data_IF_425338698939
#
_entry.id   IF_425338698939
#
_cell.length_a   1.000
_cell.length_b   1.000
_cell.length_c   1.000
_cell.angle_alpha   90.00
_cell.angle_beta   90.00
_cell.angle_gamma   90.00
#
_symmetry.space_group_name_H-M   'P 1'
#
loop_
_entity.id
_entity.type
_entity.pdbx_description
1 polymer ?
#
# COMPACT_ATOMS: atom_id res chain seq x y z
N UNK A 1 15.98 -35.69 -24.23
CA UNK A 1 16.56 -34.22 -25.19
C UNK A 1 15.33 -33.36 -24.27
N UNK A 2 15.31 -32.92 -23.10
CA UNK A 2 14.26 -31.08 -22.72
C UNK A 2 14.80 -30.55 -23.61
N UNK A 3 14.29 -29.90 -24.42
CA UNK A 3 14.17 -28.16 -25.29
C UNK A 3 14.48 -27.29 -23.94
N UNK A 4 15.20 -26.62 -23.29
CA UNK A 4 15.12 -25.59 -22.68
C UNK A 4 14.04 -24.78 -23.57
N UNK A 5 12.85 -24.62 -23.12
CA UNK A 5 12.23 -23.25 -23.89
C UNK A 5 12.80 -22.29 -23.42
N UNK A 6 13.23 -21.16 -24.20
CA UNK A 6 14.15 -19.93 -23.77
C UNK A 6 12.82 -18.94 -23.34
N UNK A 7 12.86 -18.97 -22.22
CA UNK A 7 11.97 -18.14 -21.05
C UNK A 7 12.05 -16.91 -21.42
N UNK A 8 10.84 -16.55 -22.46
CA UNK A 8 10.77 -14.69 -22.91
C UNK A 8 10.75 -13.99 -21.95
N UNK A 9 11.21 -12.79 -22.18
CA UNK A 9 11.45 -12.06 -20.85
C UNK A 9 10.52 -11.50 -20.04
N UNK A 10 9.37 -11.63 -20.68
CA UNK A 10 8.12 -11.69 -19.84
C UNK A 10 8.48 -12.80 -18.64
N UNK A 11 8.49 -14.26 -19.20
CA UNK A 11 8.57 -15.48 -18.59
C UNK A 11 9.09 -15.02 -16.60
N UNK A 12 9.89 -14.22 -17.45
CA UNK A 12 11.18 -14.28 -15.99
C UNK A 12 10.99 -12.89 -15.52
N UNK A 13 9.71 -11.94 -15.71
CA UNK A 13 9.24 -10.56 -15.29
C UNK A 13 8.38 -11.89 -14.18
N UNK A 14 7.54 -12.66 -14.95
CA UNK A 14 6.39 -13.13 -14.05
C UNK A 14 6.69 -14.31 -13.08
N UNK A 15 8.15 -15.28 -13.62
CA UNK A 15 9.13 -16.24 -12.38
C UNK A 15 9.56 -15.50 -11.26
N UNK A 16 9.61 -14.01 -11.45
CA UNK A 16 10.24 -13.21 -10.19
C UNK A 16 9.18 -12.43 -9.54
N UNK A 17 7.75 -12.12 -10.48
CA UNK A 17 6.87 -11.78 -9.51
C UNK A 17 6.16 -13.15 -8.41
N UNK A 18 5.92 -14.29 -9.18
CA UNK A 18 5.87 -15.62 -8.48
C UNK A 18 6.29 -15.84 -7.69
N UNK A 19 8.34 -15.76 -7.49
CA UNK A 19 9.33 -15.38 -6.60
C UNK A 19 8.81 -14.65 -5.19
N UNK A 20 8.03 -13.90 -5.20
CA UNK A 20 8.02 -12.80 -4.47
C UNK A 20 7.22 -13.67 -2.85
N UNK A 21 8.38 -13.37 -1.84
CA UNK A 21 7.65 -14.49 -0.51
C UNK A 21 5.98 -13.89 -0.29
N UNK A 22 5.37 -14.70 0.13
CA UNK A 22 4.15 -14.13 0.62
C UNK A 22 4.07 -13.66 2.35
N UNK A 23 3.68 -12.72 2.08
CA UNK A 23 3.70 -11.35 3.05
C UNK A 23 3.18 -12.34 4.70
N UNK A 24 4.24 -13.08 5.77
CA UNK A 24 3.51 -13.87 6.77
C UNK A 24 2.12 -13.70 7.13
N UNK A 25 1.30 -14.76 6.89
CA UNK A 25 -0.27 -14.81 7.49
C UNK A 25 -0.58 -14.37 8.98
N UNK A 26 0.36 -14.14 9.93
CA UNK A 26 0.98 -13.84 11.10
C UNK A 26 1.52 -12.41 11.01
N UNK A 27 1.20 -11.30 10.53
CA UNK A 27 1.20 -9.75 10.68
C UNK A 27 0.79 -9.80 12.03
N UNK A 28 1.82 -10.07 13.10
CA UNK A 28 1.89 -9.18 14.42
C UNK A 28 1.44 -7.88 14.17
N UNK A 29 0.10 -7.30 14.72
CA UNK A 29 -0.63 -5.92 14.79
C UNK A 29 0.52 -4.99 15.18
N UNK A 30 1.50 -4.92 14.22
CA UNK A 30 2.92 -4.10 14.87
C UNK A 30 2.14 -2.47 15.33
N UNK A 31 2.47 -2.04 16.66
CA UNK A 31 1.83 -1.20 17.05
C UNK A 31 2.61 -0.02 15.42
N UNK A 32 1.60 1.23 15.50
CA UNK A 32 1.74 2.18 14.57
C UNK A 32 2.82 2.70 14.97
N UNK A 33 3.98 2.49 14.20
CA UNK A 33 5.29 3.56 13.98
C UNK A 33 5.15 4.82 14.29
N UNK A 34 6.09 5.23 15.22
CA UNK A 34 5.80 6.76 15.97
C UNK A 34 5.85 7.70 14.84
N UNK A 35 6.65 7.34 13.86
CA UNK A 35 7.25 8.31 12.52
C UNK A 35 5.83 7.91 11.42
N UNK A 36 4.95 6.54 11.68
CA UNK A 36 3.70 6.81 10.81
C UNK A 36 2.25 7.78 11.56
N UNK A 37 2.66 7.38 12.83
CA UNK A 37 1.11 8.56 13.84
C UNK A 37 1.56 10.06 13.53
N UNK A 38 2.77 10.12 13.71
CA UNK A 38 3.20 11.88 13.40
C UNK A 38 2.95 12.28 12.09
N UNK A 39 3.39 10.93 11.14
CA UNK A 39 3.06 11.41 9.69
C UNK A 39 1.68 11.65 8.98
N UNK A 40 0.96 11.08 10.00
CA UNK A 40 -0.63 10.87 10.06
C UNK A 40 -1.38 12.28 10.48
N UNK A 41 -1.05 12.77 11.36
CA UNK A 41 -1.01 14.21 12.48
C UNK A 41 -0.76 15.27 11.64
N UNK A 42 0.68 14.94 10.75
CA UNK A 42 0.94 16.42 10.51
C UNK A 42 0.11 16.40 9.06
N UNK A 43 0.00 15.23 7.84
CA UNK A 43 -1.27 14.77 7.14
C UNK A 43 -2.70 15.71 7.16
N UNK A 44 -2.82 15.49 8.40
CA UNK A 44 -4.30 15.73 9.28
C UNK A 44 -4.01 17.20 9.62
N UNK A 45 -3.31 17.83 10.07
CA UNK A 45 -3.08 19.06 10.28
C UNK A 45 -2.84 20.07 9.00
N UNK A 46 -1.89 19.82 8.10
CA UNK A 46 -2.21 20.51 6.59
C UNK A 46 -3.69 20.19 6.24
N UNK A 47 -4.19 18.86 6.13
CA UNK A 47 -5.69 19.10 5.24
C UNK A 47 -6.88 20.23 6.50
N UNK A 48 -6.78 20.22 7.41
CA UNK A 48 -7.58 21.13 8.13
C UNK A 48 -7.29 22.36 8.38
N UNK A 49 -5.66 22.84 8.06
CA UNK A 49 -5.02 24.19 7.61
C UNK A 49 -5.74 24.64 6.61
N UNK A 50 -5.63 23.83 5.28
CA UNK A 50 -6.74 24.26 3.63
C UNK A 50 -7.78 24.40 4.00
N UNK A 51 -8.68 23.47 4.64
CA UNK A 51 -9.97 23.64 4.64
C UNK A 51 -9.77 25.06 5.41
N UNK A 52 -9.87 25.36 6.41
CA UNK A 52 -9.73 26.69 6.78
C UNK A 52 -9.23 27.63 6.02
N UNK A 53 -8.24 27.32 5.56
CA UNK A 53 -7.71 28.84 4.70
C UNK A 53 -8.43 29.05 3.35
N UNK A 54 -9.26 28.11 2.69
CA UNK A 54 -10.81 28.13 2.30
C UNK A 54 -12.00 28.81 2.31
N UNK A 55 -12.02 27.91 3.79
CA UNK A 55 -13.20 28.46 4.26
C UNK A 55 -13.13 30.10 4.58
N UNK A 56 -12.12 30.58 5.10
CA UNK A 56 -11.84 32.01 5.55
C UNK A 56 -11.42 32.71 4.13
N UNK A 57 -11.21 32.50 2.82
CA UNK A 57 -11.08 33.09 2.06
C UNK A 57 -9.98 34.07 2.03
N UNK A 58 -8.67 32.95 2.37
CA UNK A 58 -7.51 33.78 2.86
C UNK A 58 -6.75 33.81 1.30
N UNK A 59 -5.39 34.36 1.38
CA UNK A 59 -4.40 34.08 0.52
C UNK A 59 -4.53 33.13 -0.72
N UNK A 60 -4.74 31.94 0.14
CA UNK A 60 -4.62 30.49 -1.05
C UNK A 60 -6.13 30.39 -1.75
N UNK A 61 -7.21 31.09 -1.94
CA UNK A 61 -8.31 31.73 -2.53
C UNK A 61 -7.85 32.57 -3.38
N UNK A 62 -6.82 33.66 -3.27
CA UNK A 62 -6.74 34.27 -4.06
C UNK A 62 -5.39 33.44 -5.20
N UNK A 63 -4.68 32.78 -4.78
CA UNK A 63 -3.66 32.01 -5.68
C UNK A 63 -4.43 31.16 -6.29
N UNK A 64 -5.18 30.50 -5.72
CA UNK A 64 -6.21 29.73 -6.61
C UNK A 64 -7.32 30.31 -7.83
N UNK A 65 -7.45 32.13 -7.90
CA UNK A 65 -8.23 32.44 -9.22
C UNK A 65 -6.78 33.15 -10.18
N UNK A 66 -5.71 33.40 -9.22
CA UNK A 66 -4.11 33.42 -10.08
C UNK A 66 -3.91 32.53 -10.69
N UNK A 67 -4.16 31.25 -10.72
CA UNK A 67 -3.70 30.06 -11.48
C UNK A 67 -4.59 29.89 -12.38
N UNK A 68 -6.40 30.55 -12.28
CA UNK A 68 -7.43 30.10 -13.13
C UNK A 68 -7.08 31.69 -13.97
N UNK A 69 -6.78 32.45 -13.95
CA UNK A 69 -6.57 33.53 -14.85
C UNK A 69 -5.36 33.95 -15.54
N UNK A 70 -4.65 32.63 -15.26
CA UNK A 70 -3.22 32.30 -16.10
C UNK A 70 -3.41 31.68 -16.99
N UNK A 71 -4.73 31.02 -16.97
CA UNK A 71 -5.07 30.29 -18.04
C UNK A 71 -4.17 29.09 -18.67
N UNK A 72 -4.02 28.10 -17.21
CA UNK A 72 -2.33 27.36 -17.90
C UNK A 72 -3.18 26.54 -19.44
N UNK A 73 -3.88 25.84 -20.06
CA UNK A 73 -4.07 25.36 -20.95
C UNK A 73 -4.21 26.12 -22.14
N UNK A 74 -4.14 27.48 -22.32
CA UNK A 74 -3.87 28.38 -23.03
C UNK A 74 -2.41 28.86 -23.48
N UNK A 75 -1.48 28.76 -22.57
CA UNK A 75 -0.40 28.72 -22.69
C UNK A 75 0.30 27.75 -23.50
N UNK A 76 0.26 26.26 -22.95
CA UNK A 76 0.43 25.31 -23.45
C UNK A 76 -0.24 24.07 -24.44
N UNK A 77 -0.64 24.99 -25.14
CA UNK A 77 -1.47 23.79 -25.92
C UNK A 77 -1.96 22.72 -26.68
N UNK A 78 0.16 22.54 -26.70
CA UNK A 78 0.60 21.22 -27.60
C UNK A 78 0.87 20.02 -26.86
N UNK A 79 0.45 20.08 -25.09
CA UNK A 79 0.30 18.88 -24.06
C UNK A 79 -1.00 18.58 -24.00
N UNK A 80 -2.30 19.51 -24.49
CA UNK A 80 -3.55 19.53 -23.82
C UNK A 80 -3.86 17.94 -24.34
N UNK A 81 -3.68 17.63 -25.38
CA UNK A 81 -4.48 16.36 -25.87
C UNK A 81 -3.49 14.98 -24.92
N UNK A 82 -1.86 14.96 -24.53
CA UNK A 82 -1.50 14.20 -23.86
C UNK A 82 -2.41 14.33 -22.38
N UNK A 83 -2.32 15.43 -21.73
CA UNK A 83 -2.87 15.04 -20.51
C UNK A 83 -4.46 15.37 -20.24
N UNK A 84 -5.05 15.12 -21.65
CA UNK A 84 -6.41 14.75 -21.18
C UNK A 84 -6.26 12.81 -21.31
N UNK A 85 -5.50 12.52 -21.73
CA UNK A 85 -5.30 11.19 -21.91
C UNK A 85 -4.75 10.53 -20.42
N UNK A 86 -3.88 11.59 -20.28
CA UNK A 86 -3.08 11.35 -18.28
C UNK A 86 -4.23 11.29 -17.37
N UNK A 87 -5.32 12.30 -17.33
CA UNK A 87 -5.64 12.59 -15.91
C UNK A 87 -6.95 11.46 -15.89
N UNK A 88 -7.14 10.24 -17.21
CA UNK A 88 -7.92 9.10 -17.08
C UNK A 88 -7.27 8.48 -15.63
N UNK A 89 -5.85 8.64 -15.65
CA UNK A 89 -4.83 7.82 -14.61
C UNK A 89 -5.07 7.72 -12.90
N UNK A 90 -6.39 9.19 -13.21
CA UNK A 90 -6.86 9.19 -11.83
C UNK A 90 -8.46 8.87 -11.70
N UNK A 91 -8.81 8.84 -13.23
CA UNK A 91 -10.54 8.03 -12.78
C UNK A 91 -11.17 7.06 -12.00
N UNK A 92 -12.03 6.92 -11.34
CA UNK A 92 -12.26 5.81 -10.65
C UNK A 92 -12.70 4.17 -11.07
N UNK A 93 -13.23 4.75 -12.30
CA UNK A 93 -13.60 3.54 -13.05
C UNK A 93 -12.15 2.70 -14.07
N UNK A 94 -11.33 3.72 -14.58
CA UNK A 94 -10.26 2.87 -15.55
C UNK A 94 -9.56 1.88 -14.13
N UNK A 95 -8.72 2.78 -13.27
CA UNK A 95 -8.18 2.88 -12.85
C UNK A 95 -8.78 1.42 -11.33
N UNK A 96 -10.16 1.70 -10.98
CA UNK A 96 -9.95 0.53 -10.27
C UNK A 96 -10.13 -0.84 -11.17
N UNK A 97 -10.71 -0.47 -11.80
CA UNK A 97 -10.79 -1.82 -13.47
C UNK A 97 -9.18 -2.66 -13.09
N UNK A 98 -8.49 -1.94 -13.47
CA UNK A 98 -7.25 -1.81 -14.00
C UNK A 98 -6.07 -2.70 -12.69
N UNK A 99 -6.06 -1.83 -11.37
CA UNK A 99 -5.74 -2.49 -10.48
C UNK A 99 -6.30 -3.77 -9.18
N UNK A 100 -7.61 -3.36 -9.75
CA UNK A 100 -8.36 -5.39 -9.36
C UNK A 100 -8.35 -5.99 -10.14
N UNK A 101 -8.18 -6.13 -11.11
CA UNK A 101 -7.70 -7.58 -12.58
C UNK A 101 -6.29 -7.46 -12.10
N UNK A 102 -5.59 -6.84 -11.68
CA UNK A 102 -4.07 -7.05 -10.77
C UNK A 102 -3.67 -7.70 -9.64
N UNK A 103 -4.40 -7.42 -8.92
CA UNK A 103 -4.77 -7.86 -7.66
C UNK A 103 -5.46 -8.86 -7.23
N UNK A 104 -6.51 -9.72 -8.22
CA UNK A 104 -7.04 -10.24 -8.65
C UNK A 104 -6.50 -11.40 -8.55
N UNK A 105 -5.59 -11.33 -10.06
CA UNK A 105 -4.40 -12.25 -10.41
C UNK A 105 -3.50 -12.79 -9.24
N UNK A 106 -3.00 -11.78 -8.48
CA UNK A 106 -2.01 -11.87 -7.72
C UNK A 106 -2.92 -13.03 -6.60
N UNK A 107 -4.14 -12.28 -6.09
CA UNK A 107 -4.34 -12.94 -5.10
C UNK A 107 -5.04 -14.22 -5.57
N UNK A 108 -5.34 -14.79 -6.59
CA UNK A 108 -5.81 -15.66 -7.17
C UNK A 108 -4.61 -17.00 -7.02
N UNK A 109 -3.10 -16.60 -7.44
CA UNK A 109 -1.85 -17.09 -7.48
C UNK A 109 -1.21 -17.23 -6.01
N UNK A 110 -2.02 -16.51 -5.08
CA UNK A 110 -1.61 -16.49 -3.22
C UNK A 110 -2.44 -17.13 -2.54
N UNK A 111 -3.58 -17.53 -3.18
CA UNK A 111 -4.74 -18.25 -2.44
C UNK A 111 -5.05 -17.31 -1.19
N UNK A 112 -4.98 -15.90 -1.32
CA UNK A 112 -5.19 -15.10 -0.26
C UNK A 112 -6.42 -13.91 -0.92
N UNK A 113 -7.51 -13.35 -0.11
CA UNK A 113 -8.45 -12.02 -0.99
C UNK A 113 -7.59 -10.84 0.02
N UNK A 114 -6.56 -10.81 0.93
CA UNK A 114 -6.03 -9.91 1.41
C UNK A 114 -5.76 -8.83 0.58
N UNK A 115 -5.34 -8.62 -0.39
CA UNK A 115 -4.94 -7.39 -1.55
C UNK A 115 -6.31 -7.08 -1.97
N UNK A 116 -6.90 -7.73 -2.21
CA UNK A 116 -8.50 -7.14 -3.17
C UNK A 116 -9.35 -6.69 -1.84
N UNK A 117 -9.11 -7.18 -0.48
CA UNK A 117 -10.12 -6.36 0.77
C UNK A 117 -9.51 -5.78 0.94
N UNK A 118 -8.21 -4.81 0.90
CA UNK A 118 -7.16 -4.22 1.31
C UNK A 118 -7.27 -3.01 0.42
N UNK A 119 -7.03 -3.36 -1.13
CA UNK A 119 -8.02 -2.12 -2.16
C UNK A 119 -9.69 -1.95 -1.71
N UNK A 120 -10.34 -2.72 -1.11
CA UNK A 120 -11.93 -2.01 -0.99
C UNK A 120 -11.91 -1.47 -0.52
N UNK A 121 -11.50 -1.79 0.39
CA UNK A 121 -11.13 -0.81 2.21
C UNK A 121 -10.75 0.56 1.94
N UNK A 122 -9.69 0.65 1.14
CA UNK A 122 -9.22 2.34 0.83
C UNK A 122 -10.27 2.85 -0.10
N UNK A 123 -10.70 2.07 -0.82
CA UNK A 123 -11.94 2.90 -1.94
C UNK A 123 -13.00 3.15 -1.09
N UNK A 124 -13.50 2.46 -0.28
CA UNK A 124 -14.70 2.43 0.87
C UNK A 124 -14.34 4.18 1.73
N UNK A 125 -13.53 3.91 1.97
CA UNK A 125 -12.86 5.15 2.46
C UNK A 125 -12.66 5.76 2.31
N UNK A 126 -12.55 5.98 0.95
CA UNK A 126 -12.13 7.37 0.30
C UNK A 126 -13.36 7.56 -0.32
N UNK A 127 -14.84 6.69 -0.72
CA UNK A 127 -15.10 7.34 -1.06
C UNK A 127 -16.07 7.61 -0.12
N UNK A 128 -16.36 7.62 1.37
CA UNK A 128 -17.07 7.66 2.21
C UNK A 128 -16.14 9.27 2.89
N UNK A 129 -14.98 9.11 2.95
CA UNK A 129 -14.25 10.74 3.67
C UNK A 129 -14.06 11.64 2.33
N UNK A 130 -13.65 11.15 1.52
CA UNK A 130 -14.07 12.68 0.35
C UNK A 130 -15.06 12.47 -0.16
N UNK A 131 -16.11 11.75 -0.35
CA UNK A 131 -18.13 12.10 -0.62
C UNK A 131 -18.73 12.53 0.56
N UNK A 132 -18.03 12.45 1.67
CA UNK A 132 -18.95 13.70 2.84
C UNK A 132 -18.53 14.90 3.09
N UNK A 133 -16.93 15.08 2.54
CA UNK A 133 -16.35 16.65 2.37
C UNK A 133 -17.00 16.86 1.26
N UNK A 134 -17.25 16.31 -0.29
CA UNK A 134 -17.71 17.16 -1.01
C UNK A 134 -19.24 18.08 -1.01
N UNK A 135 -20.27 16.71 -0.20
CA UNK A 135 -21.45 17.46 0.09
C UNK A 135 -21.76 18.21 1.31
N UNK A 136 -20.65 17.78 2.08
CA UNK A 136 -20.20 19.10 3.24
C UNK A 136 -20.13 20.73 2.88
N UNK A 137 -18.72 20.16 2.15
CA UNK A 137 -18.66 21.71 1.84
C UNK A 137 -19.10 22.50 -0.16
N UNK A 138 -19.54 21.73 -0.32
CA UNK A 138 -20.53 22.37 -1.84
C UNK A 138 -19.85 23.28 -2.23
N UNK A 139 -18.52 23.20 -2.60
CA UNK A 139 -17.64 23.91 -3.48
C UNK A 139 -17.83 23.97 -5.21
N UNK A 140 -18.08 25.06 -5.81
CA UNK A 140 -17.84 25.30 -7.23
C UNK A 140 -16.44 25.48 -8.05
N UNK A 141 -16.90 24.40 -9.02
CA UNK A 141 -15.39 24.71 -10.08
C UNK A 141 -15.28 25.86 -10.41
N UNK A 142 -14.10 25.76 -11.05
CA UNK A 142 -13.18 27.57 -11.75
C UNK A 142 -14.30 27.51 -13.23
N UNK A 143 -14.74 26.27 -13.65
CA UNK A 143 -16.16 26.36 -14.66
C UNK A 143 -17.03 27.18 -14.01
N UNK A 144 -17.46 27.18 -12.85
CA UNK A 144 -18.65 27.41 -12.83
C UNK A 144 -18.79 28.18 -11.35
N UNK A 145 -17.98 28.72 -11.39
CA UNK A 145 -17.47 29.59 -10.19
C UNK A 145 -18.40 31.06 -10.63
N UNK A 146 -19.18 31.93 -9.50
CA UNK A 146 -19.91 32.54 -9.67
C UNK A 146 -19.40 34.30 -9.57
N UNK A 147 -18.36 34.62 -8.40
CA UNK A 147 -18.00 35.75 -7.83
C UNK A 147 -16.79 35.25 -7.94
N UNK A 148 -16.18 36.87 -8.47
CA UNK A 148 -14.29 36.38 -8.35
C UNK A 148 -13.92 36.94 -7.26
N UNK A 149 -12.57 36.35 -6.88
CA UNK A 149 -12.17 36.37 -5.48
C UNK A 149 -12.54 35.38 -4.44
N UNK A 150 -13.98 35.19 -4.67
CA UNK A 150 -15.23 34.28 -3.92
C UNK A 150 -14.38 32.62 -3.49
N UNK A 151 -14.40 32.24 -2.27
CA UNK A 151 -13.71 30.88 -2.66
C UNK A 151 -15.18 29.94 -2.91
N UNK A 152 -15.95 29.84 -3.16
CA UNK A 152 -16.88 29.46 -4.21
C UNK A 152 -17.57 28.20 -3.22
N UNK A 153 -17.81 28.23 -1.89
CA UNK A 153 -18.30 26.94 -0.72
C UNK A 153 -19.42 27.37 -0.39
N UNK A 154 -20.47 26.44 -0.33
CA UNK A 154 -22.07 26.26 -0.31
C UNK A 154 -22.95 26.11 -1.35
N UNK A 155 -22.00 26.35 -2.18
CA UNK A 155 -22.70 26.95 -3.53
C UNK A 155 -23.52 25.66 -4.32
N UNK A 156 -23.22 24.10 -3.88
CA UNK A 156 -24.04 22.77 -4.08
C UNK A 156 -23.07 22.54 -4.70
N UNK A 157 -21.62 22.63 -5.23
CA UNK A 157 -20.62 22.10 -5.77
C UNK A 157 -20.12 20.84 -5.44
N UNK A 158 -19.15 19.97 -6.19
CA UNK A 158 -18.61 18.70 -5.38
C UNK A 158 -17.14 18.49 -5.76
N UNK A 159 -16.44 19.37 -6.39
CA UNK A 159 -15.28 20.00 -6.96
C UNK A 159 -14.17 19.49 -5.59
N UNK A 160 -14.48 20.04 -4.00
CA UNK A 160 -13.28 19.91 -3.13
C UNK A 160 -13.62 18.46 -2.33
N UNK A 161 -13.03 18.22 -1.49
CA UNK A 161 -11.53 17.81 -2.73
C UNK A 161 -11.72 16.99 -4.09
N UNK A 162 -10.10 17.19 -4.55
CA UNK A 162 -10.58 16.72 -5.62
C UNK A 162 -10.60 15.33 -5.69
N UNK A 163 -11.46 14.64 -6.31
CA UNK A 163 -11.67 13.12 -6.37
C UNK A 163 -10.72 12.25 -7.40
N UNK A 164 -10.19 13.33 -8.75
CA UNK A 164 -9.40 12.78 -9.48
C UNK A 164 -8.07 12.12 -8.54
N UNK A 165 -7.38 13.28 -7.66
CA UNK A 165 -5.68 13.36 -7.63
C UNK A 165 -6.24 12.57 -5.87
N UNK A 166 -7.07 12.70 -5.41
CA UNK A 166 -7.58 11.39 -3.74
C UNK A 166 -7.56 9.88 -4.33
N UNK A 167 -7.63 9.56 -5.27
CA UNK A 167 -8.06 8.38 -6.05
C UNK A 167 -6.80 7.86 -6.67
N UNK A 168 -6.16 8.86 -7.58
CA UNK A 168 -4.84 8.64 -7.67
C UNK A 168 -3.67 8.12 -6.46
N UNK A 169 -3.82 9.11 -5.34
CA UNK A 169 -2.99 8.82 -4.40
C UNK A 169 -3.47 7.32 -3.90
N UNK A 170 -4.36 6.93 -4.04
CA UNK A 170 -5.15 5.97 -2.60
C UNK A 170 -4.74 4.59 -4.13
N UNK A 171 -5.16 4.81 -5.43
CA UNK A 171 -4.90 3.48 -6.19
C UNK A 171 -3.63 3.16 -6.77
N UNK A 172 -2.98 4.22 -7.04
CA UNK A 172 -1.14 3.56 -7.21
C UNK A 172 -0.56 3.66 -5.82
N UNK A 173 -1.03 4.02 -4.91
CA UNK A 173 -0.47 4.39 -3.35
C UNK A 173 -0.55 2.68 -2.89
N UNK A 174 -1.17 1.92 -2.96
CA UNK A 174 -1.79 0.53 -2.78
C UNK A 174 -0.91 -0.23 -2.95
N UNK A 175 -0.66 -0.03 -4.33
CA UNK A 175 0.12 -1.37 -4.92
C UNK A 175 1.65 -0.97 -4.08
N UNK A 176 2.34 0.23 -3.88
CA UNK A 176 3.41 0.18 -2.83
C UNK A 176 2.91 -0.25 -1.79
N UNK A 177 1.99 -0.24 -0.40
CA UNK A 177 1.71 -0.68 0.42
C UNK A 177 1.57 -2.15 0.64
N UNK A 178 1.38 -2.41 -0.78
CA UNK A 178 0.97 -4.21 -1.12
C UNK A 178 2.33 -4.76 -1.43
N UNK A 179 3.07 -3.62 -1.59
CA UNK A 179 4.50 -4.50 -2.15
C UNK A 179 5.70 -5.30 -1.04
N UNK A 180 5.59 -6.70 -1.39
CA UNK A 180 6.41 -7.30 -0.27
C UNK A 180 8.25 -7.09 -0.44
N UNK A 181 8.29 -6.71 -1.25
CA UNK A 181 9.89 -6.22 -0.38
C UNK A 181 10.22 -4.73 -1.39
N UNK A 182 11.16 -4.31 0.10
CA UNK A 182 11.75 -2.60 0.10
C UNK A 182 12.10 -2.12 -1.17
N UNK A 183 12.42 -2.74 -2.41
CA UNK A 183 13.14 -2.40 -3.12
C UNK A 183 12.00 -1.94 -4.47
N UNK A 184 11.05 -2.81 -4.31
CA UNK A 184 9.58 -2.89 -5.07
C UNK A 184 8.75 -1.65 -4.76
N UNK A 185 8.52 -1.77 -3.32
CA UNK A 185 8.03 -0.61 -2.17
C UNK A 185 8.67 0.85 -3.33
N UNK A 186 9.70 0.91 -2.71
CA UNK A 186 10.38 2.44 -3.10
C UNK A 186 10.13 2.89 -4.48
N UNK A 187 10.13 1.73 -5.75
CA UNK A 187 10.25 2.14 -6.94
C UNK A 187 8.45 2.34 -7.51
N UNK A 188 7.46 1.29 -6.45
CA UNK A 188 6.10 2.20 -6.59
C UNK A 188 5.73 3.15 -6.16
N UNK A 189 6.23 3.83 -4.68
CA UNK A 189 6.11 4.61 -4.22
C UNK A 189 6.41 5.85 -5.09
N UNK A 190 7.68 5.77 -5.83
CA UNK A 190 7.98 6.94 -6.15
C UNK A 190 6.88 7.50 -7.50
N UNK A 191 6.50 6.00 -8.31
CA UNK A 191 5.53 5.60 -9.52
C UNK A 191 4.41 6.02 -9.15
N UNK A 192 3.75 5.79 -7.61
CA UNK A 192 2.55 6.72 -7.39
C UNK A 192 2.98 8.05 -7.11
N UNK A 193 3.63 8.97 -6.71
CA UNK A 193 4.15 10.12 -6.49
C UNK A 193 3.89 10.71 -7.34
N UNK A 194 4.67 10.38 -8.59
CA UNK A 194 4.86 11.14 -10.07
C UNK A 194 3.77 10.97 -10.56
N UNK A 195 3.03 9.92 -10.93
CA UNK A 195 1.50 9.62 -11.11
C UNK A 195 0.41 10.61 -10.70
N UNK A 196 0.38 10.66 -9.14
CA UNK A 196 -0.78 11.48 -8.53
C UNK A 196 -0.39 12.87 -8.08
N UNK A 197 0.80 13.47 -8.44
CA UNK A 197 1.06 14.67 -8.71
C UNK A 197 0.86 15.34 -10.27
N UNK A 198 1.30 14.00 -11.02
CA UNK A 198 0.41 14.62 -12.31
C UNK A 198 -0.52 14.37 -12.59
N UNK A 199 -1.87 13.83 -12.32
CA UNK A 199 -3.03 13.93 -12.05
C UNK A 199 -3.72 14.77 -11.43
N UNK A 200 -2.96 15.36 -10.68
CA UNK A 200 -3.65 16.61 -9.67
C UNK A 200 -3.30 17.70 -10.01
N UNK A 201 -1.98 18.01 -11.10
CA UNK A 201 -1.48 19.32 -11.70
C UNK A 201 -2.49 19.22 -13.47
N UNK A 202 -2.91 18.23 -13.79
CA UNK A 202 -3.47 17.84 -14.55
C UNK A 202 -4.79 18.68 -14.80
N UNK A 203 -5.59 18.47 -13.46
CA UNK A 203 -6.64 18.94 -13.54
C UNK A 203 -7.15 20.36 -13.11
N UNK A 204 -5.94 20.96 -12.50
CA UNK A 204 -5.50 22.45 -12.42
C UNK A 204 -5.26 22.85 -13.87
N UNK A 205 -4.45 22.33 -14.61
CA UNK A 205 -4.30 22.89 -16.19
C UNK A 205 -5.57 22.69 -16.98
N UNK A 206 -6.00 21.24 -16.65
CA UNK A 206 -7.68 21.32 -17.64
C UNK A 206 -8.84 22.58 -17.38
N UNK A 207 -8.12 23.17 -15.63
CA UNK A 207 -9.20 24.10 -15.14
C UNK A 207 -10.40 23.58 -14.71
N UNK A 208 -10.44 21.99 -14.16
CA UNK A 208 -11.82 21.25 -13.18
C UNK A 208 -11.44 21.23 -12.14
N UNK A 209 -10.38 21.94 -11.43
CA UNK A 209 -10.04 21.97 -10.25
C UNK A 209 -9.09 22.81 -9.85
N UNK A 210 -9.51 23.95 -8.78
CA UNK A 210 -8.63 24.71 -7.88
C UNK A 210 -7.57 23.94 -7.45
N UNK A 211 -6.03 25.11 -7.35
CA UNK A 211 -5.02 24.05 -6.71
C UNK A 211 -5.24 23.43 -5.43
N UNK A 212 -5.83 24.35 -4.53
CA UNK A 212 -6.13 23.81 -2.98
C UNK A 212 -7.19 22.79 -3.08
N UNK A 213 -7.97 22.67 -4.22
CA UNK A 213 -8.68 21.05 -4.00
C UNK A 213 -7.89 20.11 -3.91
N UNK A 214 -6.99 20.09 -5.48
CA UNK A 214 -5.74 18.92 -5.89
C UNK A 214 -4.76 18.98 -4.20
N UNK A 215 -4.16 20.16 -3.71
CA UNK A 215 -3.77 20.11 -2.45
C UNK A 215 -4.37 19.01 -1.28
N UNK A 216 -5.74 19.29 -1.30
CA UNK A 216 -6.54 18.93 -0.52
C UNK A 216 -6.71 16.93 -0.66
N UNK A 217 -6.62 17.12 -1.92
CA UNK A 217 -6.75 15.53 -2.73
C UNK A 217 -5.73 14.28 -2.44
N UNK A 218 -4.70 15.12 -2.86
CA UNK A 218 -3.27 14.52 -1.73
C UNK A 218 -3.21 14.02 -0.67
N UNK A 219 -3.41 14.99 0.48
CA UNK A 219 -3.52 15.25 1.73
C UNK A 219 -4.68 14.22 1.96
N UNK A 220 -5.79 14.07 1.67
CA UNK A 220 -6.81 12.96 1.93
C UNK A 220 -6.53 11.82 0.97
N UNK A 221 -5.94 11.08 0.23
CA UNK A 221 -5.42 10.25 -0.41
C UNK A 221 -4.19 9.51 0.54
N UNK A 222 -3.29 10.62 0.90
CA UNK A 222 -2.08 10.01 2.33
C UNK A 222 -2.83 9.34 3.24
N UNK A 223 -3.62 10.45 3.96
CA UNK A 223 -4.75 9.93 5.25
C UNK A 223 -4.89 8.81 4.94
N UNK A 224 -5.41 8.74 3.64
CA UNK A 224 -6.43 7.00 3.91
C UNK A 224 -5.16 5.64 4.03
N UNK A 225 -4.46 5.84 3.00
CA UNK A 225 -3.17 5.07 3.15
C UNK A 225 -2.44 5.00 4.42
N UNK A 226 -2.37 5.99 5.08
CA UNK A 226 -1.45 6.41 6.39
C UNK A 226 -2.63 5.19 7.40
N UNK A 227 -4.06 5.63 7.18
CA UNK A 227 -4.51 4.60 8.38
C UNK A 227 -4.93 3.36 8.06
N UNK A 228 -4.32 2.69 6.45
CA UNK A 228 -4.98 1.41 6.31
C UNK A 228 -4.42 0.52 7.25
N UNK A 229 -3.20 0.28 8.34
CA UNK A 229 -2.71 -0.36 9.30
C UNK A 229 -3.52 -0.78 10.28
N UNK A 230 -4.66 0.47 10.59
CA UNK A 230 -5.64 0.03 11.72
C UNK A 230 -6.77 -0.42 10.86
N UNK A 231 -6.90 -0.72 10.21
CA UNK A 231 -8.33 -1.70 9.11
C UNK A 231 -7.30 -2.89 9.07
N UNK A 232 -6.45 -2.99 9.12
CA UNK A 232 -6.02 -4.58 8.48
C UNK A 232 -6.42 -5.60 9.89
N UNK A 233 -6.82 -5.78 10.46
CA UNK A 233 -7.14 -6.31 11.80
C UNK A 233 -8.37 -7.07 11.50
N UNK A 234 -9.39 -5.78 10.86
CA UNK A 234 -11.04 -5.86 10.21
C UNK A 234 -10.71 -6.65 8.98
N UNK A 235 -9.70 -6.42 8.20
CA UNK A 235 -9.42 -6.91 7.02
C UNK A 235 -9.25 -8.60 6.97
N UNK A 236 -8.19 -8.96 8.00
CA UNK A 236 -8.09 -10.10 8.29
C UNK A 236 -9.04 -11.01 8.86
N UNK A 237 -9.96 -10.36 9.28
CA UNK A 237 -11.50 -10.94 9.98
C UNK A 237 -12.40 -11.12 8.62
N UNK A 238 -12.64 -10.37 7.82
CA UNK A 238 -13.20 -10.22 6.82
C UNK A 238 -13.19 -11.35 6.00
N UNK A 239 -11.61 -11.84 5.42
CA UNK A 239 -10.82 -13.00 4.78
C UNK A 239 -11.62 -14.03 5.19
N UNK A 240 -11.33 -14.11 6.60
CA UNK A 240 -11.15 -15.67 7.54
C UNK A 240 -13.50 -15.85 7.16
N UNK A 241 -13.76 -15.00 7.73
CA UNK A 241 -15.21 -15.60 7.28
C UNK A 241 -15.65 -15.23 6.38
N UNK A 242 -15.43 -15.10 4.99
CA UNK A 242 -15.73 -14.96 3.69
C UNK A 242 -15.14 -16.42 3.36
N UNK A 243 -13.63 -16.61 3.58
CA UNK A 243 -13.50 -18.62 3.51
C UNK A 243 -14.58 -19.68 4.61
N UNK A 244 -14.28 -19.14 5.67
CA UNK A 244 -15.25 -20.20 6.40
C UNK A 244 -16.36 -20.56 5.84
N UNK A 245 -17.60 -18.87 5.28
CA UNK A 245 -18.72 -18.88 4.58
C UNK A 245 -18.86 -20.19 3.07
N UNK A 246 -17.73 -19.59 2.47
CA UNK A 246 -17.05 -20.69 1.43
C UNK A 246 -16.63 -21.97 1.80
N UNK A 247 -16.46 -22.50 2.44
CA UNK A 247 -16.68 -24.02 3.22
C UNK A 247 -17.79 -24.61 3.71
N UNK A 248 -18.68 -23.92 4.78
CA UNK A 248 -19.76 -24.12 4.42
C UNK A 248 -20.86 -24.24 3.29
N UNK A 249 -20.59 -23.52 2.87
CA UNK A 249 -21.52 -23.26 1.15
C UNK A 249 -21.20 -24.70 0.20
N UNK A 250 -19.20 -24.79 0.26
CA UNK A 250 -19.01 -25.92 -0.26
C UNK A 250 -19.19 -27.16 0.67
N UNK A 251 -19.69 -27.46 1.88
CA UNK A 251 -20.20 -28.97 2.76
C UNK A 251 -21.41 -28.84 2.40
N UNK A 252 -22.35 -27.71 2.12
CA UNK A 252 -24.09 -28.08 1.84
C UNK A 252 -24.14 -28.71 0.31
N UNK A 253 -22.98 -27.96 -0.54
CA UNK A 253 -23.22 -28.43 -1.87
C UNK A 253 -22.51 -29.60 -2.00
N UNK A 254 -21.55 -30.69 -1.03
CA UNK A 254 -20.97 -31.25 -1.55
C UNK A 254 -21.33 -33.00 -0.73
N UNK A 255 -22.93 -32.46 0.21
CA UNK A 255 -23.31 -33.40 0.85
C UNK A 255 -24.20 -34.62 -0.11
N UNK A 256 -23.17 -35.53 -0.76
CA UNK A 256 -23.47 -36.93 -1.20
C UNK A 256 -22.81 -37.41 0.45
N UNK A 257 -23.92 -38.07 1.26
CA UNK A 257 -23.77 -38.19 2.47
C UNK A 257 -22.28 -39.28 2.21
N UNK A 258 -21.26 -40.29 3.07
CA UNK A 258 -20.48 -40.61 2.72
C UNK A 258 -21.25 -41.90 2.92
N UNK A 259 -21.22 -42.88 2.03
CA UNK A 259 -22.08 -44.39 1.49
C UNK A 259 -21.41 -45.04 3.00
N UNK A 260 -22.28 -45.39 3.98
CA UNK A 260 -22.06 -46.45 5.16
C UNK A 260 -21.05 -47.33 4.93
N UNK A 261 -20.29 -47.64 5.91
CA UNK A 261 -19.04 -48.15 5.72
C UNK A 261 -19.53 -49.87 5.72
N UNK A 262 -19.02 -50.48 4.58
CA UNK A 262 -19.87 -51.57 4.54
C UNK A 262 -19.55 -52.90 5.78
N UNK A 263 -20.89 -53.25 6.38
CA UNK A 263 -20.38 -53.97 7.17
C UNK A 263 -19.11 -54.76 6.97
N UNK A 264 -18.28 -55.04 8.07
CA UNK A 264 -17.43 -56.36 8.10
C UNK A 264 -17.76 -57.28 8.08
N UNK A 265 -18.14 -58.50 6.61
CA UNK A 265 -18.35 -59.40 6.55
C UNK A 265 -17.48 -60.15 7.35
N UNK A 266 -18.77 -61.22 8.49
CA UNK A 266 -18.39 -62.34 8.56
C UNK A 266 -16.95 -62.56 9.44
N UNK A 267 -16.58 -62.43 11.14
CA UNK A 267 -15.55 -62.85 11.46
C UNK A 267 -16.08 -64.59 11.25
N UNK A 268 -15.00 -65.72 10.75
CA UNK A 268 -15.41 -67.35 11.16
C UNK A 268 -15.87 -67.22 12.84
N UNK A 269 -16.71 -68.12 12.62
CA UNK A 269 -16.96 -68.61 14.02
C UNK A 269 -16.11 -69.42 14.31
N UNK A 270 -15.63 -69.83 15.54
CA UNK A 270 -14.57 -70.81 15.74
C UNK A 270 -15.04 -71.22 16.78
N UNK A 271 -15.20 -72.36 16.47
CA UNK A 271 -16.08 -73.60 17.12
C UNK A 271 -15.30 -73.88 19.12
N UNK A 272 -16.52 -73.80 19.48
CA UNK A 272 -16.35 -74.27 21.20
C UNK A 272 -15.33 -75.29 21.48
N UNK A 273 -14.95 -75.44 22.30
CA UNK A 273 -14.38 -76.84 22.91
C UNK A 273 -14.48 -76.35 24.18
N UNK A 274 -14.83 -77.95 24.95
CA UNK A 274 -15.06 -77.68 26.12
C UNK A 274 -13.68 -77.70 27.30
N UNK A 275 -14.46 -77.41 28.88
CA UNK A 275 -13.25 -77.45 29.67
C UNK A 275 -13.02 -78.93 30.29
N UNK A 276 -12.03 -79.10 31.08
CA UNK A 276 -11.99 -79.87 31.74
C UNK A 276 -11.36 -78.99 33.06
N UNK A 277 -12.56 -78.90 33.71
CA UNK A 277 -12.19 -79.31 35.85
C UNK A 277 -10.61 -79.58 36.19
N UNK A 278 -10.24 -78.97 36.51
CA UNK A 278 -9.95 -79.59 38.33
C UNK A 278 -8.87 -78.53 39.40
N UNK A 279 -9.51 -77.84 40.41
CA UNK A 279 -8.73 -78.48 41.87
C UNK A 279 -7.39 -77.51 41.69
N UNK A 280 -7.26 -76.98 42.89
CA UNK A 280 -6.76 -76.42 43.93
C UNK A 280 -5.98 -75.03 43.74
N UNK A 281 -5.99 -74.58 45.13
CA UNK A 281 -4.95 -74.02 45.79
C UNK A 281 -4.57 -72.61 46.15
N UNK A 282 -4.96 -71.88 46.83
CA UNK A 282 -4.54 -70.41 47.21
C UNK A 282 -3.56 -70.64 48.44
N UNK A 283 -2.13 -69.83 48.58
CA UNK A 283 -2.69 -68.56 49.11
C UNK A 283 -1.23 -67.56 49.12
N UNK A 284 -1.76 -66.13 49.14
CA UNK A 284 -0.69 -65.26 49.50
C UNK A 284 0.29 -65.12 49.72
N UNK A 285 0.42 -63.82 48.75
CA UNK A 285 1.25 -62.22 49.73
C UNK A 285 1.53 -61.37 48.15
N UNK A 286 1.39 -60.22 48.89
CA UNK A 286 2.05 -58.74 49.04
C UNK A 286 2.19 -58.23 47.50
N UNK A 287 1.84 -57.43 47.68
CA UNK A 287 2.76 -55.48 47.43
C UNK A 287 3.79 -55.78 46.53
N UNK A 288 3.70 -55.17 45.67
CA UNK A 288 4.29 -53.84 45.35
C UNK A 288 3.97 -53.26 44.17
N UNK A 289 3.46 -51.92 44.15
CA UNK A 289 2.79 -51.08 43.62
C UNK A 289 4.24 -50.30 42.38
N UNK A 290 4.08 -50.53 41.48
CA UNK A 290 5.49 -49.81 40.42
C UNK A 290 4.40 -48.82 39.31
N UNK A 291 4.39 -47.67 39.97
CA UNK A 291 4.24 -46.29 38.86
C UNK A 291 4.83 -46.90 37.72
N UNK A 292 4.60 -46.50 36.82
CA UNK A 292 5.58 -45.99 35.53
C UNK A 292 6.10 -44.35 35.56
N UNK A 293 6.97 -44.19 35.40
CA UNK A 293 7.87 -43.07 35.58
C UNK A 293 7.25 -42.10 34.17
N UNK A 294 7.51 -40.64 34.13
CA UNK A 294 7.00 -39.59 33.17
C UNK A 294 8.25 -39.82 32.16
N UNK A 295 7.94 -39.82 31.06
CA UNK A 295 8.58 -39.67 29.77
C UNK A 295 9.63 -38.81 30.16
N UNK A 296 11.01 -38.82 30.20
CA UNK A 296 12.07 -37.32 30.27
C UNK A 296 11.39 -36.76 28.96
N UNK A 297 11.39 -35.18 28.51
CA UNK A 297 11.23 -34.53 27.44
C UNK A 297 12.94 -34.19 27.42
N UNK A 298 12.60 -33.74 25.97
CA UNK A 298 14.73 -33.36 25.93
C UNK A 298 14.91 -31.83 26.38
N UNK A 299 16.14 -32.05 26.90
CA UNK A 299 16.80 -31.20 27.11
C UNK A 299 17.21 -30.46 25.98
N UNK A 300 16.48 -29.19 25.94
CA UNK A 300 17.29 -27.89 25.10
C UNK A 300 18.71 -27.31 25.77
N UNK A 301 19.95 -27.77 25.40
CA UNK A 301 20.97 -26.94 25.55
C UNK A 301 21.18 -25.93 24.82
N UNK A 302 21.13 -24.34 25.66
CA UNK A 302 21.36 -23.21 25.44
C UNK A 302 23.18 -23.27 25.02
N UNK A 303 23.52 -22.50 23.96
CA UNK A 303 24.68 -22.00 23.29
C UNK A 303 25.36 -21.31 24.87
N UNK A 304 26.37 -21.52 25.56
CA UNK A 304 26.62 -20.41 26.34
C UNK A 304 27.31 -19.54 25.52
N UNK A 305 27.54 -18.02 26.34
CA UNK A 305 28.24 -16.75 25.71
C UNK A 305 29.91 -17.23 25.37
N UNK A 306 29.49 -17.13 24.46
CA UNK A 306 31.29 -16.72 23.36
C UNK A 306 31.90 -15.37 23.72
N UNK A 307 32.13 -14.80 24.84
CA UNK A 307 33.64 -14.18 25.02
C UNK A 307 34.47 -14.26 23.65
N UNK A 308 34.62 -13.47 22.89
CA UNK A 308 35.82 -13.77 21.86
C UNK A 308 35.86 -11.65 21.78
N UNK A 309 36.44 -10.99 22.33
CA UNK A 309 37.15 -10.10 22.72
C UNK A 309 38.42 -10.48 21.58
N UNK A 310 38.02 -9.81 20.56
CA UNK A 310 39.18 -9.34 19.20
C UNK A 310 38.94 -8.41 19.19
N UNK A 311 40.23 -7.39 19.77
CA UNK A 311 41.13 -5.85 19.94
C UNK A 311 41.55 -5.72 18.82
N UNK A 312 40.37 -5.63 17.65
CA UNK A 312 41.44 -5.15 16.35
C UNK A 312 41.88 -3.20 16.59
N UNK A 313 43.28 -2.59 16.69
CA UNK A 313 43.59 -1.47 16.39
C UNK A 313 43.19 -0.84 15.27
N UNK A 314 43.00 0.25 15.66
CA UNK A 314 42.88 1.21 14.10
C UNK A 314 44.32 1.48 13.65
N UNK A 315 43.45 0.63 12.04
CA UNK A 315 45.22 1.38 11.11
C UNK A 315 44.74 2.53 10.92
N UNK A 316 45.06 3.57 11.38
CA UNK A 316 45.60 5.48 10.26
C UNK A 316 46.01 5.17 9.34
N UNK A 317 45.27 5.39 7.48
CA UNK A 317 46.05 5.25 6.75
C UNK A 317 47.19 6.97 6.74
N UNK A 318 48.01 6.49 5.96
CA UNK A 318 49.07 7.04 6.06
C UNK A 318 48.65 8.67 4.77
N UNK A 319 48.60 9.58 4.62
CA UNK A 319 49.20 10.67 3.89
C UNK A 319 48.87 10.75 2.41
N UNK A 320 47.71 11.07 1.94
CA UNK A 320 47.72 11.59 0.70
C UNK A 320 47.81 13.10 0.51
N UNK A 321 49.43 13.27 -0.46
CA UNK A 321 49.18 14.81 -0.75
C UNK A 321 48.92 15.81 -1.53
N UNK A 322 48.39 16.60 -0.74
CA UNK A 322 47.03 17.70 -1.91
C UNK A 322 48.36 18.77 -2.83
N UNK A 323 48.44 18.28 -3.82
CA UNK A 323 49.40 19.39 -4.67
C UNK A 323 49.03 20.94 -5.01
N UNK A 324 49.91 21.55 -4.82
CA UNK A 324 49.85 23.12 -4.29
C UNK A 324 49.28 23.84 -5.28
N UNK A 325 48.44 24.94 -4.95
CA UNK A 325 47.74 26.34 -5.19
C UNK A 325 48.73 26.67 -6.63
N UNK A 326 48.16 26.66 -7.98
CA UNK A 326 48.68 28.09 -9.02
C UNK A 326 47.66 29.26 -8.77
N UNK A 327 48.23 29.68 -8.22
CA UNK A 327 47.32 31.60 -8.30
C UNK A 327 47.71 32.06 -9.81
N UNK A 328 46.38 32.47 -10.61
CA UNK A 328 46.29 33.30 -12.03
C UNK A 328 45.52 34.17 -11.83
N UNK A 329 47.05 35.61 -11.54
CA UNK A 329 46.46 36.50 -11.95
C UNK A 329 45.07 37.13 -12.64
N UNK A 330 44.55 38.55 -12.13
CA UNK A 330 43.83 39.00 -12.02
C UNK A 330 44.54 39.75 -13.80
N UNK A 331 43.58 39.98 -14.99
CA UNK A 331 43.70 41.00 -15.89
C UNK A 331 42.94 42.20 -16.17
N UNK A 332 42.51 42.93 -15.68
CA UNK A 332 42.19 44.44 -16.13
C UNK A 332 42.27 44.69 -17.45
N UNK A 333 41.39 45.11 -17.91
CA UNK A 333 41.64 45.58 -19.43
C UNK A 333 39.60 46.45 -19.45
N UNK A 334 39.57 47.76 -18.74
CA UNK A 334 39.94 48.78 -19.94
C UNK A 334 38.77 49.40 -20.75
N UNK A 335 38.11 49.98 -20.33
CA UNK A 335 37.32 50.99 -21.24
C UNK A 335 37.63 51.19 -22.36
N UNK A 336 36.20 51.35 -23.34
CA UNK A 336 36.32 52.60 -24.40
C UNK A 336 34.88 53.13 -24.29
N UNK A 337 34.88 54.34 -24.48
CA UNK A 337 33.59 54.95 -24.57
C UNK A 337 33.16 55.22 -25.82
N UNK A 338 31.91 54.94 -26.67
CA UNK A 338 31.70 56.42 -27.64
C UNK A 338 30.12 56.38 -27.93
N UNK A 339 29.52 57.57 -27.19
CA UNK A 339 29.24 58.63 -27.97
C UNK A 339 28.12 58.26 -29.12
N UNK A 340 26.94 59.07 -28.57
CA UNK A 340 25.51 59.48 -29.57
C UNK A 340 25.79 60.26 -30.53
N UNK A 341 24.97 59.91 -31.70
CA UNK A 341 23.61 61.01 -31.72
C UNK A 341 22.17 60.43 -32.38
N UNK A 342 21.28 60.74 -32.10
CA UNK A 342 20.28 61.69 -32.30
C UNK A 342 19.80 61.55 -33.74
N UNK A 343 18.48 62.30 -33.92
CA UNK A 343 17.62 62.05 -34.88
C UNK A 343 16.67 61.05 -35.70
N UNK A 344 15.49 60.94 -36.02
CA UNK A 344 14.55 62.04 -35.94
C UNK A 344 13.44 61.59 -37.02
N UNK A 345 12.41 61.22 -36.94
CA UNK A 345 11.10 60.97 -37.69
C UNK A 345 10.08 60.26 -36.80
#
# INVERSE_FOLDING_TARGET
MRTERNLTRLDRVFARLDREPERPAHIDVSRMSRHRVVLFAATLAFYLAIVWAVSVTSWLVRFDWQVMFFRPYQQWPEIHAFLDYYVVLGQRGPTAVMVTAWLGWRSWRQHTLRPLLTLGASLLLLNITVGAAKLGMGRLGPHYAITIGSNEMGLGGDIFPSGHTANAVVTWGILAYLASTPRARRWLSALSAVTSLGVGLTTVYLGTHWLSDVLLGWAAGLLILLALPWFEPLIARAEAWIFTLRDIVRSRRGGTAPAPAPAPVGAPVMATQPSPTDTGEVPARSAATSRPAPARAPVYLAPGPHTARSERTPVTPAGSRRPPHADRVARTATTTTSARPLTGG
#
